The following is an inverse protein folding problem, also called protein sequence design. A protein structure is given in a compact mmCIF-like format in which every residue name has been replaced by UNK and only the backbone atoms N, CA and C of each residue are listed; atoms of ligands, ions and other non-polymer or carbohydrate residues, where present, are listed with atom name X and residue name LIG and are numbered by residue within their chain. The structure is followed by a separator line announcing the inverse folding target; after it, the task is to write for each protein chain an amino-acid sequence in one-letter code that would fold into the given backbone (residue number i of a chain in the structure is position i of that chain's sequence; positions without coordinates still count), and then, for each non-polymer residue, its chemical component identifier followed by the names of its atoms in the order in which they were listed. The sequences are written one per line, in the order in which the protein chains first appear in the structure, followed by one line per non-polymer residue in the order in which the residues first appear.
data_IF_259749678095
#
_entry.id   IF_259749678095
#
_cell.length_a   1.000
_cell.length_b   1.000
_cell.length_c   1.000
_cell.angle_alpha   90.00
_cell.angle_beta   90.00
_cell.angle_gamma   90.00
#
_symmetry.space_group_name_H-M   'P 1'
#
loop_
_entity.id
_entity.type
_entity.pdbx_description
1 polymer ?
#
# COMPACT_ATOMS: atom_id res chain seq x y z
N UNK A 1 -23.00 -3.14 13.94
CA UNK A 1 -23.50 -2.97 12.83
C UNK A 1 -23.64 -4.33 11.64
N UNK A 2 -24.67 -5.06 11.16
CA UNK A 2 -25.23 -5.82 10.64
C UNK A 2 -24.21 -6.54 10.06
N UNK A 3 -24.19 -8.06 9.75
CA UNK A 3 -22.81 -9.12 9.19
C UNK A 3 -23.43 -8.82 7.68
N UNK A 4 -24.59 -8.94 7.03
CA UNK A 4 -24.70 -8.52 6.03
C UNK A 4 -23.95 -7.46 4.86
N UNK A 5 -24.15 -6.21 6.11
CA UNK A 5 -23.28 -5.12 5.62
C UNK A 5 -21.99 -5.16 5.38
N UNK A 6 -21.61 -5.65 6.45
CA UNK A 6 -20.09 -5.94 5.91
C UNK A 6 -19.26 -6.69 5.26
N UNK A 7 -20.46 -8.28 4.98
CA UNK A 7 -20.47 -8.60 3.26
C UNK A 7 -20.47 -8.06 2.55
N UNK A 8 -21.18 -7.18 2.53
CA UNK A 8 -21.25 -6.26 1.05
C UNK A 8 -20.27 -5.22 0.87
N UNK A 9 -19.80 -5.11 2.03
CA UNK A 9 -18.16 -3.70 1.56
C UNK A 9 -17.13 -4.68 1.03
N UNK A 10 -16.91 -6.03 1.45
CA UNK A 10 -16.21 -6.90 0.88
C UNK A 10 -16.15 -7.28 -0.34
N UNK A 11 -17.61 -7.96 -0.43
CA UNK A 11 -17.85 -8.02 -2.16
C UNK A 11 -18.00 -6.75 -2.97
N UNK A 12 -18.25 -5.38 -2.68
CA UNK A 12 -17.79 -4.16 -3.23
C UNK A 12 -15.85 -3.98 -3.48
N UNK A 13 -15.57 -4.40 -2.06
CA UNK A 13 -13.63 -4.01 -2.19
C UNK A 13 -13.33 -5.27 -3.35
N UNK A 14 -13.57 -6.38 -3.12
CA UNK A 14 -13.84 -7.38 -4.24
C UNK A 14 -13.49 -7.15 -5.97
N UNK A 15 -14.89 -6.68 -6.08
CA UNK A 15 -15.14 -6.17 -7.65
C UNK A 15 -14.22 -5.05 -7.73
N UNK A 16 -14.31 -3.59 -7.07
CA UNK A 16 -13.02 -2.97 -7.41
C UNK A 16 -11.65 -3.46 -7.87
N UNK A 17 -11.09 -4.46 -6.94
CA UNK A 17 -9.50 -4.77 -6.94
C UNK A 17 -9.45 -6.06 -8.38
N UNK A 18 -10.79 -6.72 -8.77
CA UNK A 18 -10.80 -7.51 -9.57
C UNK A 18 -10.60 -6.73 -11.26
N UNK A 19 -11.48 -5.69 -11.03
CA UNK A 19 -11.68 -4.39 -12.05
C UNK A 19 -10.17 -3.75 -12.08
N UNK A 20 -10.01 -3.07 -10.91
CA UNK A 20 -8.37 -2.58 -11.30
C UNK A 20 -7.72 -3.20 -11.71
N UNK A 21 -7.43 -4.52 -11.55
CA UNK A 21 -6.49 -5.52 -12.11
C UNK A 21 -6.74 -6.21 -13.39
N UNK A 22 -7.73 -5.83 -13.71
CA UNK A 22 -8.47 -6.84 -15.37
C UNK A 22 -8.17 -8.02 -15.07
N UNK A 23 -8.55 -8.41 -13.76
CA UNK A 23 -8.52 -9.98 -13.35
C UNK A 23 -9.84 -10.66 -14.89
N UNK A 24 -9.18 -11.72 -15.23
CA UNK A 24 -10.09 -12.44 -16.42
C UNK A 24 -11.30 -13.13 -15.49
N UNK A 25 -12.31 -13.87 -15.76
CA UNK A 25 -12.84 -15.16 -14.92
C UNK A 25 -11.93 -16.53 -14.78
N UNK A 26 -11.76 -16.69 -13.33
CA UNK A 26 -10.69 -17.33 -12.85
C UNK A 26 -9.88 -16.90 -12.35
N UNK A 27 -9.12 -15.86 -12.84
CA UNK A 27 -7.90 -15.51 -12.22
C UNK A 27 -8.67 -14.66 -10.83
N UNK A 28 -9.42 -14.62 -10.35
CA UNK A 28 -10.09 -13.86 -8.93
C UNK A 28 -9.12 -15.04 -7.68
N UNK A 29 -9.27 -14.16 -6.83
CA UNK A 29 -9.30 -15.53 -5.60
C UNK A 29 -10.56 -16.11 -5.46
N UNK A 30 -10.41 -17.27 -5.31
CA UNK A 30 -11.88 -17.92 -5.52
C UNK A 30 -13.28 -17.74 -3.90
N UNK A 31 -12.13 -18.34 -2.80
CA UNK A 31 -12.93 -17.61 -1.76
C UNK A 31 -11.95 -17.34 -0.70
N UNK A 32 -12.13 -15.79 -0.03
CA UNK A 32 -11.29 -15.41 0.90
C UNK A 32 -12.02 -15.42 2.38
N UNK A 33 -11.18 -15.91 3.34
CA UNK A 33 -11.80 -16.06 4.69
C UNK A 33 -11.70 -14.87 5.59
N UNK A 34 -12.52 -14.19 5.92
CA UNK A 34 -12.64 -12.47 6.99
C UNK A 34 -12.69 -13.41 8.66
N UNK A 35 -11.46 -13.28 9.00
CA UNK A 35 -11.87 -13.11 10.40
C UNK A 35 -11.85 -11.96 11.35
N UNK A 36 -12.86 -11.53 11.21
CA UNK A 36 -13.43 -10.41 12.48
C UNK A 36 -13.47 -10.38 13.70
N UNK A 37 -12.29 -9.45 14.26
CA UNK A 37 -12.54 -9.57 16.23
C UNK A 37 -12.97 -8.86 16.45
N UNK A 38 -14.12 -9.07 17.73
CA UNK A 38 -14.48 -7.56 18.15
C UNK A 38 -13.50 -6.80 19.16
N UNK A 39 -12.63 -7.55 19.96
CA UNK A 39 -11.50 -5.98 20.19
C UNK A 39 -10.06 -6.93 20.11
N UNK A 40 -9.12 -6.07 20.70
CA UNK A 40 -7.67 -6.05 20.35
C UNK A 40 -7.33 -7.05 21.54
N UNK A 41 -7.82 -7.75 22.30
CA UNK A 41 -7.53 -9.12 23.36
C UNK A 41 -8.04 -9.95 22.90
N UNK A 42 -9.03 -10.05 22.27
CA UNK A 42 -9.26 -11.23 21.94
C UNK A 42 -8.41 -11.46 20.47
N UNK A 43 -8.23 -10.50 20.20
CA UNK A 43 -7.11 -10.66 18.67
C UNK A 43 -5.52 -11.49 19.14
N UNK A 44 -5.04 -10.46 20.00
CA UNK A 44 -3.81 -10.86 20.58
C UNK A 44 -3.78 -12.66 20.96
N UNK A 45 -4.94 -12.59 22.06
CA UNK A 45 -5.07 -14.19 22.58
C UNK A 45 -5.21 -15.26 20.96
N UNK A 46 -5.56 -14.90 20.13
CA UNK A 46 -5.98 -16.19 18.84
C UNK A 46 -4.90 -15.78 17.64
N UNK A 47 -4.34 -14.45 17.50
CA UNK A 47 -3.47 -14.63 16.76
C UNK A 47 -1.72 -13.90 17.05
N UNK A 48 -1.58 -13.44 18.35
CA UNK A 48 -0.24 -12.83 18.72
C UNK A 48 -0.37 -11.34 18.40
N UNK A 49 -1.04 -10.92 17.48
CA UNK A 49 -1.53 -9.48 16.43
C UNK A 49 -2.75 -9.07 17.63
N UNK A 50 -2.14 -7.82 17.69
CA UNK A 50 -2.99 -6.90 19.15
C UNK A 50 -4.20 -6.13 18.30
N UNK A 51 -2.96 -4.97 17.46
CA UNK A 51 -3.73 -4.08 17.02
C UNK A 51 -3.56 -3.98 15.39
N UNK A 52 -2.61 -4.52 14.86
CA UNK A 52 -2.50 -4.62 13.58
C UNK A 52 -3.16 -5.21 12.77
N UNK A 53 -3.94 -4.98 11.50
CA UNK A 53 -4.50 -6.17 10.65
C UNK A 53 -4.13 -7.05 9.87
N UNK A 54 -4.19 -8.03 9.94
CA UNK A 54 -2.85 -9.15 9.26
C UNK A 54 -3.71 -9.95 8.08
N UNK A 55 -3.35 -9.82 6.74
CA UNK A 55 -3.25 -10.51 5.77
C UNK A 55 -2.01 -12.10 5.69
N UNK A 56 -2.04 -13.21 6.31
CA UNK A 56 -1.03 -14.10 5.97
C UNK A 56 -1.07 -14.97 4.58
N UNK A 57 -0.35 -14.03 3.77
CA UNK A 57 -0.08 -13.88 2.44
C UNK A 57 0.02 -15.72 1.94
N UNK A 58 0.92 -16.40 3.07
CA UNK A 58 1.80 -17.53 2.66
C UNK A 58 0.86 -18.68 2.69
N UNK A 59 -0.30 -18.73 3.67
CA UNK A 59 -1.34 -19.96 3.47
C UNK A 59 -1.95 -19.84 2.67
N UNK A 60 -1.95 -21.57 2.48
CA UNK A 60 -2.77 -21.91 1.53
C UNK A 60 -4.41 -21.14 0.69
N UNK A 61 -4.98 -21.16 1.90
CA UNK A 61 -6.33 -20.34 1.90
C UNK A 61 -6.35 -19.36 2.00
N UNK A 62 -6.54 -18.40 1.28
CA UNK A 62 -6.28 -16.37 1.08
C UNK A 62 -7.50 -16.53 2.52
N UNK A 63 -6.88 -15.25 2.88
CA UNK A 63 -7.59 -15.15 4.53
C UNK A 63 -7.23 -13.51 4.64
N UNK A 64 -7.71 -13.13 5.64
CA UNK A 64 -7.70 -11.64 6.65
C UNK A 64 -8.21 -11.66 8.28
N UNK A 65 -7.53 -10.93 8.64
CA UNK A 65 -7.56 -10.53 9.91
C UNK A 65 -8.16 -9.33 10.73
N UNK A 66 -9.08 -9.05 10.59
CA UNK A 66 -9.51 -7.27 10.82
C UNK A 66 -10.07 -7.81 12.47
N UNK A 67 -10.04 -6.11 13.20
CA UNK A 67 -11.00 -5.63 14.56
C UNK A 67 -12.44 -5.27 13.78
N UNK A 68 -13.29 -5.60 13.89
CA UNK A 68 -14.56 -4.81 13.85
C UNK A 68 -14.51 -3.25 13.47
N UNK A 69 -13.73 -2.83 14.70
CA UNK A 69 -13.70 -1.19 14.36
C UNK A 69 -12.91 -0.91 13.13
N UNK A 70 -12.39 -1.55 12.41
CA UNK A 70 -11.38 -1.31 11.38
C UNK A 70 -11.43 -1.81 9.90
N UNK A 71 -12.73 -2.51 10.18
CA UNK A 71 -12.98 -2.77 8.59
C UNK A 71 -13.40 -1.60 7.84
N UNK A 72 -13.74 -0.98 7.92
CA UNK A 72 -14.00 0.72 7.29
C UNK A 72 -12.52 1.25 6.80
N UNK A 73 -11.60 0.92 7.55
CA UNK A 73 -10.13 1.65 7.69
C UNK A 73 -9.08 0.98 7.23
N UNK A 74 -9.31 -0.43 7.18
CA UNK A 74 -8.76 -1.03 6.44
C UNK A 74 -8.58 -2.80 5.63
N UNK A 75 -9.90 -2.54 5.87
CA UNK A 75 -10.28 -3.94 4.82
C UNK A 75 -9.70 -4.00 3.30
N UNK A 76 -9.91 -3.02 2.63
CA UNK A 76 -9.40 -2.92 1.15
C UNK A 76 -8.01 -2.74 1.16
N UNK A 77 -7.30 -2.27 1.89
CA UNK A 77 -5.83 -2.30 2.12
C UNK A 77 -5.41 -3.76 2.43
N UNK A 78 -6.14 -5.03 3.06
CA UNK A 78 -5.89 -6.56 3.90
C UNK A 78 -6.23 -7.26 2.21
N UNK A 79 -7.30 -6.83 1.71
CA UNK A 79 -7.99 -7.60 0.47
C UNK A 79 -6.60 -7.30 -0.78
N UNK A 80 -6.15 -5.98 -0.43
CA UNK A 80 -5.18 -5.91 -1.91
C UNK A 80 -3.91 -6.55 -1.75
N UNK A 81 -3.45 -7.02 -0.26
CA UNK A 81 -2.78 -8.16 -0.22
C UNK A 81 -2.90 -9.45 -0.27
N UNK A 82 -4.42 -9.71 -0.38
CA UNK A 82 -4.89 -10.88 -0.79
C UNK A 82 -4.70 -11.01 -2.41
N UNK A 83 -4.98 -9.91 -3.24
CA UNK A 83 -4.56 -10.19 -4.84
C UNK A 83 -3.28 -9.88 -4.71
N UNK A 84 -2.45 -9.90 -4.53
CA UNK A 84 -1.32 -9.76 -4.73
C UNK A 84 -0.68 -10.99 -4.59
N UNK A 85 -1.17 -12.01 -3.85
CA UNK A 85 -0.38 -13.76 -3.78
C UNK A 85 -0.40 -14.56 -5.17
N UNK A 86 -0.83 -14.38 -5.83
CA UNK A 86 -0.49 -15.18 -7.74
C UNK A 86 1.08 -14.58 -7.94
N UNK A 87 0.81 -13.35 -7.29
CA UNK A 87 2.44 -12.38 -8.35
C UNK A 87 3.46 -12.71 -7.51
N UNK A 88 2.95 -13.07 -6.16
CA UNK A 88 4.16 -12.70 -5.21
C UNK A 88 5.17 -13.94 -5.30
N UNK A 89 6.21 -14.31 -4.67
CA UNK A 89 7.27 -15.83 -4.90
C UNK A 89 7.01 -16.59 -4.42
N UNK A 90 7.09 -17.91 -5.20
CA UNK A 90 6.90 -19.17 -4.68
C UNK A 90 6.96 -19.73 -3.51
N UNK A 91 5.99 -19.97 -2.68
CA UNK A 91 5.51 -20.35 -1.32
C UNK A 91 5.40 -19.11 -0.19
N UNK A 92 6.40 -17.84 -0.51
CA UNK A 92 5.93 -17.08 0.24
C UNK A 92 4.82 -15.94 -0.33
N UNK A 93 4.67 -16.04 -0.96
CA UNK A 93 3.13 -15.42 -2.08
C UNK A 93 3.54 -13.89 -2.06
N UNK A 94 4.36 -13.75 -1.58
CA UNK A 94 4.76 -11.56 -1.31
C UNK A 94 5.64 -11.48 -2.32
N UNK A 95 6.62 -10.43 -2.20
CA UNK A 95 7.26 -9.37 -2.71
C UNK A 95 8.69 -9.65 -1.49
N UNK A 96 9.87 -9.48 -2.56
CA UNK A 96 11.27 -9.76 -1.13
C UNK A 96 11.33 -8.49 -1.00
N UNK A 97 11.03 -7.49 -1.43
CA UNK A 97 11.11 -5.35 -1.23
C UNK A 97 9.54 -5.84 -0.48
N UNK A 98 9.56 -5.44 0.56
CA UNK A 98 8.59 -4.60 1.82
C UNK A 98 7.83 -3.43 1.00
N UNK A 99 8.42 -2.40 0.64
CA UNK A 99 8.17 -1.22 0.10
C UNK A 99 7.19 -1.66 -1.55
N UNK A 100 7.63 -2.77 -1.84
CA UNK A 100 6.46 -3.22 -3.14
C UNK A 100 4.97 -3.80 -2.41
N UNK A 101 5.05 -4.79 -0.93
CA UNK A 101 3.93 -5.21 -0.32
C UNK A 101 3.34 -4.50 -0.10
N UNK A 102 3.64 -3.34 0.60
CA UNK A 102 2.92 -2.26 1.20
C UNK A 102 2.19 -0.93 -0.04
N UNK A 103 3.52 -0.71 -1.05
CA UNK A 103 3.15 -0.23 -2.32
C UNK A 103 2.13 -0.64 -2.53
N UNK A 104 1.78 -2.05 -3.16
CA UNK A 104 0.48 -2.77 -3.82
C UNK A 104 -0.23 -2.25 -2.85
N UNK A 105 -0.46 -2.76 -1.56
CA UNK A 105 -2.19 -2.48 -0.65
C UNK A 105 -2.27 -1.08 -1.19
N UNK A 106 -1.31 0.32 -0.87
CA UNK A 106 -1.43 1.49 -0.94
C UNK A 106 -2.24 1.49 -1.98
N UNK A 107 -1.70 1.36 -2.59
CA UNK A 107 -2.22 1.65 -4.93
C UNK A 107 -3.33 1.10 -4.75
N UNK A 108 -3.52 -0.05 -4.54
CA UNK A 108 -5.50 -0.49 -4.73
C UNK A 108 -5.85 -0.55 -4.12
N UNK A 109 -5.70 0.20 -3.03
CA UNK A 109 -6.80 0.77 -1.92
C UNK A 109 -7.88 0.91 -2.61
N UNK A 110 -9.43 1.19 -2.05
CA UNK A 110 -10.68 1.48 -2.66
C UNK A 110 -10.35 2.73 -2.45
N UNK A 111 -11.29 3.88 -3.13
CA UNK A 111 -11.61 5.16 -2.84
C UNK A 111 -12.55 5.17 -1.44
N UNK A 112 -11.58 5.83 -0.28
CA UNK A 112 -12.27 6.18 1.06
C UNK A 112 -12.69 7.12 1.34
N UNK A 113 -13.17 7.52 2.19
CA UNK A 113 -13.50 9.04 3.08
C UNK A 113 -12.22 9.86 3.15
N UNK A 114 -10.78 9.14 3.16
CA UNK A 114 -9.36 9.73 3.26
C UNK A 114 -9.00 9.89 1.55
N UNK A 115 -8.06 11.49 1.70
CA UNK A 115 -7.33 11.81 0.31
C UNK A 115 -6.47 10.31 0.13
N UNK A 116 -6.42 9.64 -1.29
CA UNK A 116 -5.21 8.90 -2.03
C UNK A 116 -4.33 8.95 -1.39
N UNK A 117 -3.25 7.55 -1.60
CA UNK A 117 -1.90 8.17 -1.25
C UNK A 117 -0.94 9.00 -1.92
N UNK A 118 -1.26 9.45 -3.49
CA UNK A 118 -0.90 10.17 -4.28
C UNK A 118 -1.16 11.56 -3.83
N UNK A 119 -2.28 11.84 -3.42
CA UNK A 119 -3.02 12.96 -3.30
C UNK A 119 -2.36 13.39 -1.90
N UNK A 120 -2.06 12.48 -0.84
CA UNK A 120 -1.06 12.92 0.68
C UNK A 120 0.32 13.21 0.23
N UNK A 121 1.12 12.82 -0.71
CA UNK A 121 2.66 12.61 -1.19
C UNK A 121 2.31 13.97 -1.83
N UNK A 122 1.42 13.96 -3.01
CA UNK A 122 1.62 15.29 -3.89
C UNK A 122 1.67 16.59 -2.83
N UNK A 123 0.65 16.64 -2.38
CA UNK A 123 0.67 17.69 -1.19
C UNK A 123 1.76 17.89 -0.43
N UNK A 124 2.46 16.77 -0.03
CA UNK A 124 3.62 16.77 0.88
C UNK A 124 4.94 16.97 -0.33
N UNK A 125 4.77 16.94 -1.39
CA UNK A 125 5.98 17.58 -2.41
C UNK A 125 5.54 19.08 -2.97
N UNK A 126 3.98 19.71 -2.86
CA UNK A 126 3.81 20.93 -2.73
C UNK A 126 4.71 21.88 -1.68
N UNK A 127 4.65 21.31 -0.67
CA UNK A 127 5.21 21.90 0.45
C UNK A 127 6.55 22.23 0.46
N UNK A 128 7.31 21.36 -0.38
CA UNK A 128 8.60 20.92 -0.30
C UNK A 128 9.23 21.15 -1.84
N UNK A 129 11.03 21.42 -1.41
CA UNK A 129 11.88 22.02 -2.79
C UNK A 129 11.89 20.81 -3.53
N UNK A 130 12.82 21.11 -4.93
CA UNK A 130 12.95 20.36 -5.47
C UNK A 130 14.33 19.11 -4.69
N UNK A 131 14.68 19.92 -3.96
CA UNK A 131 16.03 18.99 -3.03
C UNK A 131 15.21 17.83 -2.60
N UNK A 132 13.82 18.10 -2.20
CA UNK A 132 13.24 16.75 -1.69
C UNK A 132 12.65 15.96 -2.26
N UNK A 133 12.19 16.49 -3.46
CA UNK A 133 11.82 15.51 -4.10
C UNK A 133 12.80 14.62 -5.02
N UNK A 134 13.71 15.00 -5.56
CA UNK A 134 15.35 14.08 -5.72
C UNK A 134 15.39 12.71 -4.51
N UNK A 135 15.11 13.94 -2.91
CA UNK A 135 15.42 12.87 -1.71
C UNK A 135 14.27 12.14 -1.84
N UNK A 136 13.08 11.53 -2.23
CA UNK A 136 12.30 10.87 -2.24
C UNK A 136 12.17 10.11 -3.67
N UNK A 137 12.92 10.43 -5.01
CA UNK A 137 13.44 8.77 -5.88
C UNK A 137 14.57 8.36 -4.94
N UNK A 138 15.37 8.63 -4.49
CA UNK A 138 16.29 7.67 -3.66
C UNK A 138 15.82 6.82 -2.20
N UNK A 139 14.76 7.77 -1.59
CA UNK A 139 14.26 7.11 -0.43
C UNK A 139 13.37 5.82 -1.72
N UNK A 140 12.35 6.08 -2.32
CA UNK A 140 11.95 4.83 -3.28
C UNK A 140 13.13 3.37 -3.70
N UNK A 141 14.51 3.63 -3.54
CA UNK A 141 15.34 3.11 -4.19
C UNK A 141 16.06 2.18 -2.58
N UNK A 142 15.91 3.07 -1.21
CA UNK A 142 16.00 2.66 -0.53
C UNK A 142 15.10 1.46 0.08
N UNK A 143 13.70 2.40 -0.11
CA UNK A 143 13.01 1.22 0.26
C UNK A 143 12.34 -0.14 -0.26
N UNK A 144 12.86 -0.03 -1.27
CA UNK A 144 12.95 -1.74 -1.59
C UNK A 144 14.34 -2.47 -1.41
N UNK A 145 14.69 -2.04 -0.73
CA UNK A 145 15.84 -3.16 0.11
C UNK A 145 15.02 -3.67 1.38
N UNK A 146 15.29 -4.55 0.98
CA UNK A 146 14.61 -5.26 2.77
C UNK A 146 14.77 -4.73 3.90
N UNK A 147 15.79 -3.83 3.96
CA UNK A 147 15.64 -3.54 4.94
C UNK A 147 15.85 -1.37 5.53
N UNK A 148 15.54 -1.03 4.30
CA UNK A 148 15.30 0.39 4.14
C UNK A 148 14.43 0.85 4.39
N UNK A 149 13.12 -0.11 4.03
CA UNK A 149 11.60 0.27 4.47
C UNK A 149 11.50 0.38 5.65
N UNK A 150 12.01 0.23 6.55
CA UNK A 150 11.92 -0.32 8.21
C UNK A 150 12.98 0.96 8.53
N UNK A 151 13.64 1.67 7.93
CA UNK A 151 14.57 2.69 8.54
C UNK A 151 13.83 3.92 8.78
N UNK A 152 12.38 4.55 7.99
CA UNK A 152 12.46 5.41 7.58
C UNK A 152 11.22 5.75 8.22
N UNK A 153 10.56 7.34 7.96
CA UNK A 153 8.96 7.14 9.19
C UNK A 153 8.42 6.89 8.07
N UNK A 154 7.69 5.72 8.89
CA UNK A 154 6.35 4.60 8.29
C UNK A 154 5.29 4.87 7.52
N UNK A 155 4.79 6.12 8.37
CA UNK A 155 3.78 6.57 7.12
C UNK A 155 4.18 7.13 5.66
N UNK A 156 5.36 7.99 5.90
CA UNK A 156 5.90 8.69 4.42
C UNK A 156 6.36 7.76 3.46
N UNK A 157 6.71 6.32 3.95
CA UNK A 157 6.83 5.46 3.45
C UNK A 157 5.87 4.46 2.37
N UNK A 158 4.64 4.28 3.83
CA UNK A 158 3.59 3.88 2.56
C UNK A 158 3.31 4.49 1.73
N UNK A 159 2.86 5.90 2.32
CA UNK A 159 2.21 6.84 1.14
C UNK A 159 2.98 7.15 -0.11
N UNK A 160 4.42 7.16 -0.39
CA UNK A 160 5.44 7.29 -0.86
C UNK A 160 5.67 6.33 -2.04
N UNK A 161 5.58 4.52 -1.76
CA UNK A 161 5.67 3.69 -1.74
C UNK A 161 4.42 2.93 -2.96
N UNK A 162 2.77 3.67 -1.92
CA UNK A 162 1.65 3.56 -3.00
C UNK A 162 1.87 4.45 -3.89
N UNK A 163 2.05 5.84 -3.81
CA UNK A 163 1.98 6.52 -4.74
C UNK A 163 2.92 6.08 -6.27
N UNK A 164 3.94 5.75 -5.87
CA UNK A 164 4.73 4.87 -6.95
C UNK A 164 4.30 3.73 -7.42
N UNK A 165 3.63 2.71 -6.68
CA UNK A 165 3.43 1.89 -7.67
C UNK A 165 1.84 2.02 -8.14
N UNK A 166 1.12 2.98 -7.83
CA UNK A 166 0.04 3.78 -8.38
C UNK A 166 0.35 4.29 -9.76
N UNK A 167 1.52 5.34 -9.96
CA UNK A 167 1.97 5.64 -11.35
C UNK A 167 2.24 4.69 -12.02
N UNK A 168 3.17 3.51 -11.49
CA UNK A 168 3.59 2.62 -12.47
C UNK A 168 1.97 1.68 -13.03
N UNK A 169 1.20 1.38 -12.54
CA UNK A 169 -0.29 1.34 -12.42
C UNK A 169 -0.56 2.12 -13.77
N UNK A 170 -0.80 3.20 -13.57
CA UNK A 170 -1.80 4.32 -14.49
C UNK A 170 -1.02 4.11 -15.71
N UNK A 171 0.60 4.49 -15.69
CA UNK A 171 1.27 4.80 -16.89
C UNK A 171 1.75 3.58 -17.89
N UNK A 172 1.73 2.18 -16.91
CA UNK A 172 2.42 0.87 -17.53
C UNK A 172 1.54 -0.43 -17.77
N UNK A 173 -0.07 0.15 -16.91
CA UNK A 173 -1.01 -0.94 -16.63
C UNK A 173 -0.93 -2.37 -15.54
N UNK A 174 -1.86 -2.86 -15.36
CA UNK A 174 -1.57 -3.61 -14.11
C UNK A 174 -0.86 -4.73 -14.78
N UNK A 175 -0.44 -5.21 -15.53
CA UNK A 175 0.12 -6.99 -16.63
C UNK A 175 1.70 -6.11 -15.81
N UNK A 176 2.26 -5.01 -16.29
CA UNK A 176 3.78 -4.66 -15.33
C UNK A 176 3.72 -4.45 -14.50
N UNK A 177 2.84 -4.07 -13.59
CA UNK A 177 2.76 -4.49 -11.86
C UNK A 177 2.63 -5.56 -11.46
N UNK A 178 2.13 -5.83 -11.81
CA UNK A 178 1.77 -7.87 -11.60
C UNK A 178 2.84 -8.53 -11.72
N UNK A 179 3.78 -8.00 -13.31
CA UNK A 179 5.00 -8.98 -13.41
C UNK A 179 6.57 -8.45 -12.60
N UNK A 180 6.15 -6.96 -12.45
CA UNK A 180 7.08 -6.27 -11.31
C UNK A 180 7.58 -6.74 -9.60
N UNK A 181 5.94 -7.34 -8.90
CA UNK A 181 5.82 -7.77 -7.98
C UNK A 181 6.87 -8.66 -7.01
N UNK A 182 6.69 -9.66 -7.24
CA UNK A 182 7.42 -10.46 -6.53
C UNK A 182 8.99 -10.07 -6.71
N UNK A 183 9.91 -9.56 -7.45
CA UNK A 183 11.01 -9.22 -7.80
C UNK A 183 11.55 -8.27 -7.59
N UNK A 184 10.85 -6.74 -7.82
CA UNK A 184 11.27 -5.45 -8.22
C UNK A 184 11.86 -5.55 -9.03
N UNK A 185 12.25 -6.38 -10.49
CA UNK A 185 12.60 -6.48 -11.51
C UNK A 185 12.44 -5.65 -12.23
N UNK A 186 12.64 -4.17 -11.98
CA UNK A 186 12.23 -2.58 -12.84
C UNK A 186 12.94 -2.84 -14.38
N UNK A 187 14.04 -2.94 -14.29
CA UNK A 187 14.87 -3.12 -15.61
C UNK A 187 13.84 -3.94 -16.73
N UNK A 188 13.91 -5.15 -16.31
CA UNK A 188 13.36 -6.61 -17.09
C UNK A 188 11.85 -5.73 -17.23
N UNK A 189 11.04 -5.65 -16.37
CA UNK A 189 9.63 -5.77 -17.10
C UNK A 189 9.19 -4.11 -17.25
N UNK A 190 9.79 -3.14 -17.06
CA UNK A 190 9.69 -1.53 -17.80
C UNK A 190 10.46 -1.10 -18.86
N UNK A 191 11.84 -1.91 -19.38
CA UNK A 191 13.11 -1.17 -19.76
C UNK A 191 13.56 -0.24 -19.20
N UNK A 192 13.52 0.19 -18.11
CA UNK A 192 13.92 1.21 -17.12
C UNK A 192 14.25 1.02 -16.29
N UNK A 193 15.54 1.52 -15.90
CA UNK A 193 15.90 1.46 -14.40
C UNK A 193 15.44 2.03 -13.17
N UNK A 194 15.43 1.59 -12.01
CA UNK A 194 14.05 2.02 -11.09
C UNK A 194 14.78 3.41 -10.69
N UNK A 195 15.71 4.07 -10.71
CA UNK A 195 15.93 5.02 -10.38
C UNK A 195 15.31 6.34 -11.98
N UNK A 196 15.27 6.16 -12.70
CA UNK A 196 14.47 6.47 -14.05
C UNK A 196 13.34 6.45 -13.81
N UNK A 197 12.54 5.32 -13.56
CA UNK A 197 11.05 4.97 -13.24
C UNK A 197 10.75 5.88 -11.69
N UNK A 198 11.55 6.42 -11.00
CA UNK A 198 11.48 7.21 -9.78
C UNK A 198 11.50 8.75 -10.06
N UNK A 199 12.76 8.98 -11.00
CA UNK A 199 12.47 9.88 -11.34
C UNK A 199 11.77 10.68 -12.45
N UNK A 200 10.89 9.92 -12.97
CA UNK A 200 9.76 10.15 -13.79
C UNK A 200 8.52 10.32 -13.20
N UNK A 201 8.53 10.03 -12.01
CA UNK A 201 7.36 9.38 -11.06
C UNK A 201 7.01 11.14 -10.34
N UNK A 202 8.46 10.95 -9.46
CA UNK A 202 8.87 12.59 -9.28
C UNK A 202 8.32 14.06 -9.85
N UNK A 203 8.61 13.81 -11.84
CA UNK A 203 8.11 14.87 -12.46
C UNK A 203 6.55 14.94 -12.71
N UNK A 204 5.89 13.73 -12.72
CA UNK A 204 4.38 13.90 -12.59
C UNK A 204 3.73 14.28 -11.52
N UNK A 205 4.41 14.10 -10.29
CA UNK A 205 4.11 15.07 -8.95
C UNK A 205 4.48 16.80 -9.31
N UNK A 206 5.34 17.06 -9.86
CA UNK A 206 5.60 18.28 -10.45
C UNK A 206 4.95 19.17 -10.80
N UNK A 207 4.00 17.94 -12.00
CA UNK A 207 3.28 18.64 -13.25
C UNK A 207 1.69 18.61 -12.27
N UNK A 208 1.42 18.01 -11.22
CA UNK A 208 0.47 17.77 -10.57
C UNK A 208 -0.08 18.81 -9.34
N UNK A 209 0.77 18.99 -8.80
CA UNK A 209 1.14 20.32 -8.01
C UNK A 209 0.25 21.54 -7.40
N UNK A 210 0.09 22.00 -9.09
CA UNK A 210 -0.72 23.31 -9.46
C UNK A 210 -2.42 23.00 -8.95
N UNK A 211 -2.48 21.57 -8.68
CA UNK A 211 -3.76 21.47 -8.43
C UNK A 211 -4.71 20.70 -7.26
N UNK A 212 -4.82 21.16 -5.93
CA UNK A 212 -5.03 20.47 -5.00
C UNK A 212 -5.55 21.46 -3.54
N UNK A 213 -6.25 21.97 -3.32
CA UNK A 213 -6.39 22.63 -1.49
C UNK A 213 -6.60 21.91 -0.31
N UNK A 214 -7.58 20.31 -1.11
CA UNK A 214 -7.55 20.02 0.38
C UNK A 214 -6.99 18.99 0.74
N UNK A 215 -5.84 18.51 -0.05
CA UNK A 215 -4.75 17.63 1.04
C UNK A 215 -3.88 18.50 2.02
N UNK A 216 -3.70 19.53 2.13
CA UNK A 216 -2.74 20.21 2.92
C UNK A 216 -2.99 19.74 4.74
N UNK A 217 -4.34 19.95 5.02
CA UNK A 217 -5.01 19.55 6.05
C UNK A 217 -4.51 18.45 6.88
N UNK A 218 -4.47 17.58 5.84
CA UNK A 218 -3.92 16.16 6.31
C UNK A 218 -2.71 15.66 6.14
N UNK A 219 -1.92 16.61 5.10
CA UNK A 219 0.10 15.99 5.39
C UNK A 219 0.08 16.73 6.46
N UNK A 220 -0.47 17.95 7.06
CA UNK A 220 0.24 18.65 8.13
C UNK A 220 -0.02 17.62 9.36
N UNK A 221 -0.90 16.97 9.93
CA UNK A 221 -1.14 16.18 10.87
C UNK A 221 -0.65 14.50 11.01
N UNK A 222 -0.11 14.16 9.62
CA UNK A 222 0.20 12.68 9.72
C UNK A 222 1.87 12.58 9.40
N UNK A 223 2.06 13.54 8.54
CA UNK A 223 3.66 13.68 8.08
C UNK A 223 4.39 14.45 9.14
N UNK A 224 3.99 14.94 10.07
CA UNK A 224 4.87 15.80 10.77
C UNK A 224 4.66 14.91 12.17
N UNK A 225 4.29 13.96 12.54
CA UNK A 225 4.65 13.28 13.89
C UNK A 225 5.89 12.39 13.71
N UNK A 226 6.35 12.20 14.32
CA UNK A 226 8.12 11.62 14.53
C UNK A 226 7.76 10.21 14.58
N UNK A 227 8.59 9.61 14.06
CA UNK A 227 8.27 8.13 14.14
C UNK A 227 8.53 7.61 15.24
N UNK A 228 8.31 6.49 15.30
CA UNK A 228 8.42 5.48 17.19
C UNK A 228 10.09 5.72 17.31
N UNK A 229 11.01 6.13 16.13
CA UNK A 229 12.53 6.04 16.27
C UNK A 229 12.96 7.13 16.45
N UNK A 230 12.30 8.71 16.25
CA UNK A 230 12.91 10.03 16.54
C UNK A 230 12.31 10.16 17.56
N UNK A 231 11.83 9.51 18.29
CA UNK A 231 11.12 9.61 19.97
C UNK A 231 12.53 9.50 20.75
N UNK A 232 13.34 10.28 21.03
CA UNK A 232 14.30 10.80 21.82
C UNK A 232 13.41 10.03 23.40
N UNK A 233 13.41 9.05 23.81
CA UNK A 233 12.86 8.59 25.09
C UNK A 233 13.28 9.56 26.29
N UNK A 234 12.28 10.09 27.24
CA UNK A 234 13.12 10.83 28.03
C UNK A 234 13.31 9.85 29.17
N UNK A 235 14.36 9.76 29.83
CA UNK A 235 14.68 8.73 31.22
C UNK A 235 13.93 9.73 32.28
#
# INVERSE_FOLDING_TARGET
REVAALAADHEAAYDYLSDLLSLSSGDEPARIQSYLYPNRDTKAQLTGARATSVTPVWLDDPQIHLLVERVDASLGHELAHVFSRPYGLPLLRASWAPGLVEGWAVALEPPGPHPPAHDLVSVATVTDSVEALSAKADAIASRLSPWGFWSGRGAVSYATMGSFVRYLMDTYGPEAVKRVYARGNFEAVYGRSLASLASAWAETLRARSFVSRGAHDVVGRRFTQPSLFETACPH
#
